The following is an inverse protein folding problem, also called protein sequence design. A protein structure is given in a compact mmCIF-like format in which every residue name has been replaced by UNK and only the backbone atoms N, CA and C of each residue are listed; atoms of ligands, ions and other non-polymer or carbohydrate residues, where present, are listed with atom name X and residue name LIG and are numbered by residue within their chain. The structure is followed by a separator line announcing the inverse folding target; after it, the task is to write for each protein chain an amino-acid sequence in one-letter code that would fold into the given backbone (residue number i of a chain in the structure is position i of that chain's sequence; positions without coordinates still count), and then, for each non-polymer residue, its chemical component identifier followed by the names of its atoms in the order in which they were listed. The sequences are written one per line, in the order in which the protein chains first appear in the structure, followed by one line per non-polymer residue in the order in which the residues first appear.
data_IF_181050310158
#
_entry.id   IF_181050310158
#
_cell.length_a   1.000
_cell.length_b   1.000
_cell.length_c   1.000
_cell.angle_alpha   90.00
_cell.angle_beta   90.00
_cell.angle_gamma   90.00
#
_symmetry.space_group_name_H-M   'P 1'
#
loop_
_entity.id
_entity.type
_entity.pdbx_description
1 polymer ?
#
# COMPACT_ATOMS: atom_id res chain seq x y z
N UNK A 1 -18.94 -15.25 -10.76
CA UNK A 1 -17.53 -15.35 -9.00
C UNK A 1 -16.15 -15.08 -10.06
N UNK A 2 -16.23 -15.15 -11.71
CA UNK A 2 -14.45 -15.57 -11.66
C UNK A 2 -13.62 -13.40 -11.23
N UNK A 3 -14.88 -12.55 -11.82
CA UNK A 3 -13.97 -11.14 -11.30
C UNK A 3 -13.77 -11.01 -9.97
N UNK A 4 -14.39 -11.32 -9.26
CA UNK A 4 -14.38 -11.46 -7.64
C UNK A 4 -13.04 -12.35 -6.91
N UNK A 5 -13.23 -13.12 -7.89
CA UNK A 5 -11.83 -13.84 -7.39
C UNK A 5 -10.40 -13.41 -8.05
N UNK A 6 -10.45 -12.75 -9.47
CA UNK A 6 -9.16 -12.19 -9.75
C UNK A 6 -9.21 -10.51 -9.06
N UNK A 7 -10.14 -10.00 -8.49
CA UNK A 7 -10.09 -8.51 -7.78
C UNK A 7 -9.29 -9.30 -6.56
N UNK A 8 -9.73 -10.51 -5.51
CA UNK A 8 -8.98 -10.89 -4.58
C UNK A 8 -7.62 -11.21 -4.65
N UNK A 9 -7.21 -11.61 -5.75
CA UNK A 9 -6.09 -11.85 -5.85
C UNK A 9 -4.63 -10.59 -6.27
N UNK A 10 -5.80 -10.04 -6.32
CA UNK A 10 -5.08 -8.04 -6.52
C UNK A 10 -4.82 -7.86 -5.30
N UNK A 11 -5.88 -7.90 -4.59
CA UNK A 11 -5.53 -7.63 -3.13
C UNK A 11 -4.94 -7.85 -2.15
N UNK A 12 -4.70 -9.77 -2.35
CA UNK A 12 -3.49 -10.50 -1.73
C UNK A 12 -2.69 -9.87 -2.08
N UNK A 13 -2.33 -9.83 -3.51
CA UNK A 13 -0.97 -8.87 -3.90
C UNK A 13 -0.41 -7.63 -2.88
N UNK A 14 -1.34 -6.73 -3.11
CA UNK A 14 -0.98 -5.70 -2.07
C UNK A 14 -0.61 -6.22 -0.63
N UNK A 15 -1.54 -6.65 -0.35
CA UNK A 15 -1.37 -7.12 1.40
C UNK A 15 0.08 -8.00 1.83
N UNK A 16 0.16 -8.75 0.91
CA UNK A 16 2.11 -9.65 1.09
C UNK A 16 2.90 -8.41 0.71
N UNK A 17 2.80 -7.73 0.04
CA UNK A 17 3.81 -6.75 -0.64
C UNK A 17 3.92 -5.97 1.16
N UNK A 18 3.07 -5.20 1.48
CA UNK A 18 2.99 -4.30 2.68
C UNK A 18 3.48 -5.57 4.15
N UNK A 19 3.36 -6.45 4.19
CA UNK A 19 3.44 -7.48 4.92
C UNK A 19 4.44 -7.43 5.36
N UNK A 20 5.31 -7.57 4.08
CA UNK A 20 7.08 -8.00 4.19
C UNK A 20 7.68 -6.83 4.37
N UNK A 21 7.12 -5.09 4.59
CA UNK A 21 7.50 -4.05 5.04
C UNK A 21 7.27 -3.97 6.12
N UNK A 22 6.50 -4.15 7.10
CA UNK A 22 5.56 -3.91 8.09
C UNK A 22 4.38 -3.84 8.01
N UNK A 23 3.26 -4.43 7.64
CA UNK A 23 2.09 -3.68 8.00
C UNK A 23 1.18 -2.45 8.07
N UNK A 24 1.26 -2.01 8.87
CA UNK A 24 0.77 -1.17 9.95
C UNK A 24 1.81 0.23 9.49
N UNK A 25 3.15 -0.14 9.50
CA UNK A 25 3.76 1.34 8.86
C UNK A 25 3.38 1.48 7.40
N UNK A 26 3.36 0.82 6.29
CA UNK A 26 2.92 0.37 5.41
C UNK A 26 1.47 1.13 5.40
N UNK A 27 0.52 0.37 5.63
CA UNK A 27 -0.78 1.03 6.16
C UNK A 27 -0.67 2.61 6.38
N UNK A 28 0.21 2.70 7.25
CA UNK A 28 -0.26 4.26 7.63
C UNK A 28 0.41 4.97 6.60
N UNK A 29 1.54 5.12 5.97
CA UNK A 29 1.95 5.82 4.81
C UNK A 29 1.23 6.04 3.58
N UNK A 30 0.26 4.62 3.26
CA UNK A 30 -0.55 4.63 1.97
C UNK A 30 -2.19 5.86 2.93
N UNK A 31 -2.38 5.26 4.05
CA UNK A 31 -4.08 5.81 4.44
C UNK A 31 -4.14 7.24 4.42
N UNK A 32 -2.68 8.19 4.61
CA UNK A 32 -3.07 9.83 4.48
C UNK A 32 -2.28 10.05 3.48
N UNK A 33 -2.17 9.50 2.69
CA UNK A 33 -1.33 9.75 1.43
C UNK A 33 -2.30 10.90 0.50
N UNK A 34 -2.15 11.83 0.17
CA UNK A 34 -2.49 13.07 -0.35
C UNK A 34 -4.07 13.69 0.42
N UNK A 35 -3.81 13.05 1.75
CA UNK A 35 -5.51 13.32 2.12
C UNK A 35 -5.46 13.55 3.58
N UNK A 36 -4.15 13.50 4.24
CA UNK A 36 -3.61 14.32 5.87
C UNK A 36 -2.37 13.95 6.12
N UNK A 37 -1.76 14.80 6.48
CA UNK A 37 -0.29 14.92 7.07
C UNK A 37 -0.27 13.69 8.49
N UNK A 38 0.28 12.82 8.36
CA UNK A 38 0.43 11.89 9.26
C UNK A 38 1.77 11.95 10.49
N UNK A 39 0.82 11.94 11.71
CA UNK A 39 2.34 12.26 12.83
C UNK A 39 3.13 10.75 12.68
N UNK A 40 4.16 10.79 13.06
CA UNK A 40 5.26 9.53 13.42
C UNK A 40 4.60 8.57 13.90
N UNK A 41 5.05 7.60 13.11
CA UNK A 41 5.01 6.09 13.36
C UNK A 41 5.57 6.01 15.16
N UNK A 42 4.43 5.09 15.98
CA UNK A 42 4.70 5.43 17.58
C UNK A 42 6.05 4.25 17.45
N UNK A 43 6.69 4.30 18.63
CA UNK A 43 7.79 4.15 19.12
C UNK A 43 8.06 2.44 18.67
N UNK A 44 7.27 1.07 18.95
CA UNK A 44 6.97 0.38 19.05
C UNK A 44 7.04 -0.43 17.56
N UNK A 45 6.97 0.85 16.62
CA UNK A 45 7.70 0.50 15.34
C UNK A 45 8.39 0.68 14.54
N UNK A 46 9.89 0.23 13.73
CA UNK A 46 10.49 0.26 13.10
C UNK A 46 9.90 1.51 12.18
N UNK A 47 10.43 2.78 11.91
CA UNK A 47 10.29 3.55 10.86
C UNK A 47 10.80 2.58 9.43
N UNK A 48 9.60 3.18 7.88
CA UNK A 48 9.97 3.04 6.83
C UNK A 48 11.35 3.42 6.60
N UNK A 49 12.11 2.47 5.55
CA UNK A 49 13.60 3.44 5.12
C UNK A 49 12.68 3.97 3.45
N UNK A 50 13.77 4.98 3.50
CA UNK A 50 13.52 5.98 2.43
C UNK A 50 13.12 4.67 1.17
N UNK A 51 13.55 3.91 0.91
CA UNK A 51 13.52 2.50 -0.06
C UNK A 51 12.12 2.08 -0.42
N UNK A 52 11.62 1.66 1.12
CA UNK A 52 10.86 1.20 1.51
C UNK A 52 9.31 2.34 0.82
N UNK A 53 9.83 3.16 1.39
CA UNK A 53 8.51 4.64 1.11
C UNK A 53 8.30 4.77 -0.40
N UNK A 54 9.83 4.96 -1.08
CA UNK A 54 10.02 4.90 -3.01
C UNK A 54 9.24 3.56 -3.05
N UNK A 55 9.22 2.78 -2.84
CA UNK A 55 8.24 1.40 -3.37
C UNK A 55 7.00 1.47 -2.87
N UNK A 56 6.35 1.91 -1.81
CA UNK A 56 5.19 1.92 -1.75
C UNK A 56 4.51 3.22 -2.48
N UNK A 57 5.30 4.21 -2.92
CA UNK A 57 4.91 4.76 -3.71
C UNK A 57 4.57 4.46 -5.10
N UNK A 58 5.74 3.80 -5.12
CA UNK A 58 5.77 2.77 -7.11
C UNK A 58 3.64 1.78 -7.01
N UNK A 59 3.67 1.32 -5.41
CA UNK A 59 2.82 0.27 -5.05
C UNK A 59 0.91 1.63 -5.60
N UNK A 60 1.39 2.75 -4.33
CA UNK A 60 0.15 3.90 -4.78
C UNK A 60 -0.18 3.96 -5.94
N UNK A 61 0.68 4.43 -7.14
CA UNK A 61 0.30 4.75 -8.68
C UNK A 61 -0.27 3.25 -9.58
N UNK A 62 0.35 2.61 -8.84
CA UNK A 62 -0.33 1.08 -9.81
C UNK A 62 -1.60 0.77 -9.32
N UNK A 63 -1.83 1.60 -7.84
CA UNK A 63 -3.78 1.13 -7.46
C UNK A 63 -4.33 2.42 -8.19
N UNK A 64 -3.69 3.49 -8.55
CA UNK A 64 -4.73 4.45 -8.90
C UNK A 64 -4.62 4.32 -10.25
N UNK A 65 -3.68 3.91 -11.14
CA UNK A 65 -3.89 3.42 -12.15
C UNK A 65 -4.92 2.38 -13.05
N UNK A 66 -4.91 1.04 -11.62
CA UNK A 66 -5.66 0.20 -12.03
C UNK A 66 -7.16 0.34 -11.61
N UNK A 67 -7.29 1.62 -10.66
CA UNK A 67 -8.71 2.32 -10.53
C UNK A 67 -9.09 2.80 -11.23
N UNK A 68 -8.49 3.91 -12.20
CA UNK A 68 -8.93 4.82 -13.41
C UNK A 68 -8.98 3.81 -14.45
N UNK A 69 -8.28 3.14 -14.80
CA UNK A 69 -8.02 2.54 -16.50
C UNK A 69 -8.71 1.13 -16.33
N UNK A 70 -9.23 0.30 -15.16
CA UNK A 70 -9.90 -1.01 -14.44
C UNK A 70 -8.94 -2.23 -15.41
N UNK A 71 -7.02 -1.58 -15.72
CA UNK A 71 -6.63 -2.79 -16.25
C UNK A 71 -5.08 -3.20 -15.15
N UNK A 72 -5.16 -4.14 -14.72
CA UNK A 72 -4.32 -4.61 -13.52
C UNK A 72 -4.31 -5.99 -13.56
#
# INVERSE_FOLDING_TARGET
MPEAQALQQKINTVVAFMVERGIFQAAKCLAGRNLTELGPVRELFTPLTSTQKKELDGLYHRIQETIAHGKG
#
